data_IF_133210819547
#
_entry.id   IF_133210819547
#
_cell.length_a   1.000
_cell.length_b   1.000
_cell.length_c   1.000
_cell.angle_alpha   90.00
_cell.angle_beta   90.00
_cell.angle_gamma   90.00
#
_symmetry.space_group_name_H-M   'P 1'
#
loop_
_entity.id
_entity.type
_entity.pdbx_description
1 polymer ?
#
# COMPACT_ATOMS: atom_id res chain seq x y z
N UNK A 1 7.58 -26.77 -17.27
CA UNK A 1 6.93 -25.46 -17.37
C UNK A 1 7.66 -24.64 -16.64
N UNK A 2 8.03 -23.37 -16.70
CA UNK A 2 8.90 -22.32 -15.78
C UNK A 2 7.55 -22.01 -15.13
N UNK A 3 7.66 -22.03 -13.87
CA UNK A 3 6.22 -21.09 -13.07
C UNK A 3 6.26 -19.74 -13.08
N UNK A 4 6.04 -18.86 -13.82
CA UNK A 4 5.36 -17.75 -14.39
C UNK A 4 4.09 -17.25 -14.60
N UNK A 5 3.21 -18.18 -14.15
CA UNK A 5 1.82 -17.91 -13.83
C UNK A 5 1.09 -18.09 -12.34
N UNK A 6 2.16 -17.59 -11.49
CA UNK A 6 1.58 -17.89 -10.25
C UNK A 6 1.78 -16.47 -9.85
N UNK A 7 0.37 -15.96 -9.58
CA UNK A 7 0.13 -14.43 -9.38
C UNK A 7 0.75 -14.39 -7.28
N UNK A 8 1.78 -13.35 -7.15
CA UNK A 8 2.33 -12.94 -5.89
C UNK A 8 1.57 -12.02 -5.07
N UNK A 9 1.78 -12.09 -4.22
CA UNK A 9 1.15 -10.74 -2.75
C UNK A 9 2.43 -10.83 -2.50
N UNK A 10 2.84 -9.48 -2.24
CA UNK A 10 4.29 -9.10 -1.46
C UNK A 10 4.26 -8.05 -0.26
N UNK A 11 3.70 -8.72 0.69
CA UNK A 11 4.09 -7.46 1.99
C UNK A 11 5.53 -6.97 2.44
N UNK A 12 5.10 -6.13 2.53
CA UNK A 12 6.37 -5.21 3.14
C UNK A 12 6.05 -4.33 4.31
N UNK A 13 6.08 -4.62 5.12
CA UNK A 13 6.19 -3.45 6.46
C UNK A 13 7.41 -3.40 7.04
N UNK A 14 6.90 -1.73 6.81
CA UNK A 14 8.37 -1.08 7.08
C UNK A 14 8.48 0.47 7.83
N UNK A 15 9.47 0.33 8.54
CA UNK A 15 9.55 1.57 9.61
C UNK A 15 10.21 2.59 9.42
N UNK A 16 11.06 2.96 7.95
CA UNK A 16 11.76 3.75 7.10
C UNK A 16 11.66 4.02 5.92
N UNK A 17 12.76 4.30 5.55
CA UNK A 17 13.16 4.98 4.45
C UNK A 17 14.32 3.50 3.83
N UNK A 18 14.00 2.79 2.71
CA UNK A 18 15.27 2.02 2.14
C UNK A 18 16.28 2.19 1.66
N UNK A 19 17.69 1.36 2.43
CA UNK A 19 18.69 1.68 2.19
C UNK A 19 19.90 0.83 1.80
N UNK A 20 20.72 1.85 1.32
CA UNK A 20 21.80 0.70 0.82
C UNK A 20 22.30 -0.27 1.54
N UNK A 21 23.54 -1.48 1.52
CA UNK A 21 24.17 -2.43 2.42
C UNK A 21 24.96 -1.20 3.10
N UNK A 22 25.09 0.16 2.99
CA UNK A 22 26.22 1.19 3.98
C UNK A 22 25.39 1.50 4.55
N UNK A 23 23.35 1.20 4.60
CA UNK A 23 22.84 2.38 5.59
C UNK A 23 22.47 3.45 4.80
N UNK A 24 23.23 3.75 3.89
CA UNK A 24 22.33 5.10 3.48
C UNK A 24 20.94 5.42 2.32
N UNK A 25 20.24 6.01 2.42
CA UNK A 25 18.89 6.00 2.23
C UNK A 25 19.34 5.97 0.85
N UNK A 26 18.66 5.36 0.08
CA UNK A 26 18.79 4.69 -1.33
C UNK A 26 17.29 4.30 -1.56
N UNK A 27 15.83 5.60 -2.33
CA UNK A 27 14.98 5.11 -2.37
C UNK A 27 15.02 4.48 -4.16
N UNK A 28 15.59 5.40 -4.62
CA UNK A 28 16.03 5.69 -6.15
C UNK A 28 16.08 3.97 -6.42
N UNK A 29 17.01 2.97 -6.14
CA UNK A 29 16.57 1.37 -6.47
C UNK A 29 15.68 0.82 -6.25
N UNK A 30 15.21 0.88 -5.18
CA UNK A 30 13.76 0.40 -5.00
C UNK A 30 12.64 0.93 -5.96
N UNK A 31 12.82 2.27 -6.59
CA UNK A 31 11.67 2.82 -7.06
C UNK A 31 12.24 1.89 -8.68
N UNK A 32 14.02 1.33 -9.01
CA UNK A 32 14.02 1.15 -10.34
C UNK A 32 13.29 -0.33 -10.46
N UNK A 33 13.41 -1.27 -8.89
CA UNK A 33 12.92 -2.55 -9.34
C UNK A 33 11.58 -2.79 -9.17
N UNK A 34 10.82 -1.57 -8.51
CA UNK A 34 9.83 -1.69 -8.58
C UNK A 34 8.86 -1.32 -10.01
N UNK A 35 9.46 -0.31 -10.98
CA UNK A 35 9.64 -0.04 -11.88
C UNK A 35 9.59 -0.72 -13.02
N UNK A 36 10.71 -1.40 -13.39
CA UNK A 36 10.83 -1.97 -14.37
C UNK A 36 11.67 -3.20 -14.01
N UNK A 37 11.82 -3.77 -13.06
CA UNK A 37 12.10 -5.36 -12.52
C UNK A 37 11.04 -6.39 -12.27
N UNK A 38 10.40 -5.31 -11.31
CA UNK A 38 9.33 -6.18 -10.98
C UNK A 38 8.10 -6.68 -11.71
N UNK A 39 7.86 -7.70 -12.05
CA UNK A 39 6.80 -8.37 -12.57
C UNK A 39 5.20 -7.79 -12.50
N UNK A 40 4.75 -6.46 -13.01
CA UNK A 40 3.79 -5.80 -12.65
C UNK A 40 2.49 -6.33 -12.65
N UNK A 41 2.35 -7.29 -13.61
CA UNK A 41 1.00 -8.31 -13.80
C UNK A 41 0.62 -9.12 -12.84
N UNK A 42 1.76 -9.56 -12.29
CA UNK A 42 1.69 -10.90 -11.26
C UNK A 42 2.19 -10.66 -10.25
N UNK A 43 3.12 -9.54 -9.88
CA UNK A 43 2.91 -8.87 -8.45
C UNK A 43 2.77 -7.83 -8.04
N UNK A 44 2.12 -8.15 -6.90
CA UNK A 44 1.29 -6.87 -5.98
C UNK A 44 2.10 -6.76 -4.96
N UNK A 45 2.45 -5.52 -4.56
CA UNK A 45 3.01 -5.17 -3.44
C UNK A 45 1.89 -4.45 -2.04
N UNK A 46 2.35 -4.79 -1.54
CA UNK A 46 1.51 -4.06 -0.08
C UNK A 46 2.46 -3.14 0.88
N UNK A 47 2.67 -2.06 0.59
CA UNK A 47 3.48 -1.89 2.34
C UNK A 47 2.43 -1.17 3.41
N UNK A 48 2.88 -1.94 4.29
CA UNK A 48 2.18 -1.33 5.98
C UNK A 48 3.62 -0.45 6.33
N UNK A 49 2.78 0.93 6.99
CA UNK A 49 3.58 1.81 7.10
C UNK A 49 3.72 1.74 9.41
N UNK A 50 4.97 1.36 9.33
CA UNK A 50 5.31 1.16 10.62
C UNK A 50 5.79 1.96 11.54
N UNK A 51 5.52 3.34 10.95
CA UNK A 51 6.29 4.44 11.55
C UNK A 51 5.62 6.03 11.80
N UNK A 52 5.96 6.76 12.64
CA UNK A 52 4.82 7.94 12.52
C UNK A 52 5.49 9.03 11.88
N UNK A 53 6.79 8.67 11.55
CA UNK A 53 7.81 9.70 10.56
C UNK A 53 7.47 9.87 9.42
N UNK A 54 6.45 10.86 9.05
CA UNK A 54 5.67 10.82 7.75
C UNK A 54 7.16 10.75 6.53
N UNK A 55 8.15 11.70 6.56
CA UNK A 55 8.69 12.24 5.86
C UNK A 55 9.61 10.82 5.42
N UNK A 56 9.87 10.15 5.81
CA UNK A 56 11.00 8.76 5.69
C UNK A 56 10.17 7.88 5.03
N UNK A 57 8.71 7.96 4.82
CA UNK A 57 7.91 6.84 3.74
C UNK A 57 7.09 7.83 2.70
N UNK A 58 7.32 9.14 2.60
CA UNK A 58 6.15 10.28 1.87
C UNK A 58 6.26 9.27 0.31
N UNK A 59 7.47 9.31 -0.21
CA UNK A 59 7.32 8.76 -1.49
C UNK A 59 6.54 7.57 -1.39
N UNK A 60 6.22 6.59 -0.84
CA UNK A 60 5.23 5.57 -1.15
C UNK A 60 3.93 5.76 -1.20
N UNK A 61 2.95 6.96 -0.71
CA UNK A 61 2.10 7.39 -0.87
C UNK A 61 1.70 8.14 -2.16
N UNK A 62 2.92 8.55 -3.01
CA UNK A 62 3.31 8.56 -4.56
C UNK A 62 2.67 7.35 -5.08
N UNK A 63 3.77 6.44 -4.50
CA UNK A 63 3.60 5.36 -5.64
C UNK A 63 2.46 4.38 -5.83
N UNK A 64 1.73 4.49 -4.36
CA UNK A 64 0.60 4.17 -4.35
C UNK A 64 -0.65 4.31 -5.22
N UNK A 65 -0.59 5.85 -5.85
CA UNK A 65 -1.16 6.39 -6.86
C UNK A 65 -0.78 6.12 -7.74
N UNK A 66 0.48 6.07 -7.81
CA UNK A 66 0.96 6.12 -9.72
C UNK A 66 1.59 4.02 -10.32
N UNK A 67 1.92 3.52 -9.22
CA UNK A 67 2.15 2.28 -9.30
C UNK A 67 0.83 0.93 -9.74
N UNK A 68 0.72 1.14 -10.97
CA UNK A 68 -0.18 -0.63 -10.97
C UNK A 68 0.10 -1.72 -9.99
N UNK A 69 -0.77 -2.42 -8.89
CA UNK A 69 -1.10 -3.21 -8.18
C UNK A 69 0.08 -3.22 -6.99
N UNK A 70 0.22 -1.71 -6.69
CA UNK A 70 1.05 -1.55 -5.12
C UNK A 70 -0.14 -0.49 -4.47
N UNK A 71 -0.23 -0.48 -3.51
CA UNK A 71 -0.96 0.37 -2.49
C UNK A 71 -0.27 0.37 -0.75
N UNK A 72 -0.76 1.24 -0.10
CA UNK A 72 -0.25 1.21 0.91
C UNK A 72 -1.02 2.11 1.88
N UNK A 73 -0.75 0.95 3.39
CA UNK A 73 -1.59 1.26 4.15
C UNK A 73 -0.55 1.97 5.45
N UNK A 74 -1.65 2.87 5.99
CA UNK A 74 -1.40 3.56 7.30
C UNK A 74 -1.86 2.65 8.85
N UNK A 75 -1.48 3.01 9.57
CA UNK A 75 -1.65 2.47 11.19
C UNK A 75 -3.24 2.71 11.18
N UNK A 76 -4.19 1.98 12.05
CA UNK A 76 -5.79 1.74 12.19
C UNK A 76 -6.44 2.96 12.17
N UNK A 77 -5.90 3.75 12.98
CA UNK A 77 -6.22 5.45 13.41
C UNK A 77 -5.91 6.40 12.62
N UNK A 78 -5.27 6.38 11.75
CA UNK A 78 -5.13 7.28 10.28
C UNK A 78 -5.88 6.82 9.15
N UNK A 79 -6.05 5.41 9.22
CA UNK A 79 -6.98 4.69 7.89
C UNK A 79 -8.15 5.13 8.27
N UNK A 80 -9.05 4.78 9.51
CA UNK A 80 -9.74 5.22 9.92
C UNK A 80 -10.55 6.81 9.83
N UNK A 81 -9.44 7.32 9.75
CA UNK A 81 -9.90 9.06 9.65
C UNK A 81 -9.96 9.40 8.24
N UNK A 82 -9.24 8.99 7.19
CA UNK A 82 -9.17 8.82 5.61
C UNK A 82 -10.59 8.37 5.45
N UNK A 83 -10.79 7.08 5.66
CA UNK A 83 -12.02 6.47 5.22
C UNK A 83 -13.37 6.86 6.02
N UNK A 84 -13.27 7.26 7.19
CA UNK A 84 -14.15 8.76 7.61
C UNK A 84 -14.22 10.08 6.29
N UNK A 85 -13.22 10.50 6.70
CA UNK A 85 -12.90 11.85 5.28
C UNK A 85 -13.94 11.78 4.36
N UNK A 86 -13.90 10.90 3.42
CA UNK A 86 -14.31 10.41 2.17
C UNK A 86 -15.75 9.43 2.12
N UNK A 87 -15.79 8.69 2.94
CA UNK A 87 -16.92 7.47 3.29
C UNK A 87 -17.93 8.43 4.25
N UNK A 88 -17.54 9.07 5.07
CA UNK A 88 -18.64 9.85 6.08
C UNK A 88 -18.22 9.56 7.57
N UNK A 89 -18.61 10.14 8.51
CA UNK A 89 -18.56 9.78 10.16
C UNK A 89 -19.18 8.35 10.60
N UNK A 90 -20.55 8.23 9.66
CA UNK A 90 -21.38 7.15 9.65
C UNK A 90 -21.17 5.61 9.16
N UNK A 91 -19.63 5.90 8.44
CA UNK A 91 -19.50 4.74 7.65
C UNK A 91 -18.61 3.30 8.27
N UNK A 92 -19.39 2.45 8.65
CA UNK A 92 -18.68 1.48 9.59
C UNK A 92 -17.07 0.88 9.00
N UNK A 93 -16.01 1.37 10.31
CA UNK A 93 -14.50 0.64 9.85
C UNK A 93 -14.09 0.12 10.89
N UNK A 94 -14.27 -0.96 10.94
CA UNK A 94 -13.26 -1.30 12.35
C UNK A 94 -12.19 -2.23 12.22
N UNK A 95 -11.47 -2.34 13.09
CA UNK A 95 -10.15 -3.50 13.10
C UNK A 95 -10.55 -4.92 12.15
N UNK A 96 -11.60 -5.22 12.20
CA UNK A 96 -11.56 -6.26 11.05
C UNK A 96 -11.52 -6.11 9.38
N UNK A 97 -12.22 -4.49 8.92
CA UNK A 97 -12.38 -4.08 7.70
C UNK A 97 -10.65 -3.50 7.66
N UNK A 98 -10.13 -3.01 8.73
CA UNK A 98 -8.73 -2.06 8.48
C UNK A 98 -7.61 -3.78 8.00
N UNK A 99 -8.50 -5.19 8.87
CA UNK A 99 -6.92 -5.94 8.54
C UNK A 99 -7.35 -6.46 6.95
N UNK A 100 -8.29 -6.41 6.90
CA UNK A 100 -8.49 -7.21 5.55
C UNK A 100 -8.51 -5.82 4.42
N UNK A 101 -8.93 -4.47 4.78
CA UNK A 101 -8.11 -3.69 3.44
C UNK A 101 -6.74 -3.61 3.50
N UNK A 102 -5.96 -3.93 4.04
CA UNK A 102 -4.41 -4.00 4.80
C UNK A 102 -3.77 -5.42 4.03
N UNK A 103 -4.00 -6.37 3.96
CA UNK A 103 -4.29 -7.93 3.19
C UNK A 103 -4.60 -7.41 2.01
N UNK A 104 -5.36 -6.83 1.76
CA UNK A 104 -5.91 -7.03 0.34
C UNK A 104 -6.17 -5.92 -0.69
N UNK A 105 -6.04 -4.92 -0.50
CA UNK A 105 -6.05 -3.54 -0.99
C UNK A 105 -5.60 -3.61 -2.51
N UNK A 106 -4.03 -3.99 -2.46
CA UNK A 106 -3.56 -3.81 -3.56
C UNK A 106 -4.15 -4.85 -4.61
N UNK A 107 -4.74 -5.96 -4.29
CA UNK A 107 -5.85 -6.50 -4.98
C UNK A 107 -7.15 -6.23 -5.59
N UNK A 108 -7.70 -5.61 -4.46
CA UNK A 108 -9.36 -5.28 -5.06
C UNK A 108 -9.28 -3.57 -5.07
N UNK A 109 -9.38 -3.39 -6.03
CA UNK A 109 -9.55 -1.64 -5.96
C UNK A 109 -10.57 -0.99 -5.26
N UNK A 110 -11.81 -1.64 -4.97
CA UNK A 110 -12.95 -1.35 -3.79
C UNK A 110 -12.35 -0.93 -2.50
N UNK A 111 -11.78 -1.52 -2.01
CA UNK A 111 -11.05 -2.12 -0.53
C UNK A 111 -9.63 -0.49 -0.71
N UNK A 112 -9.35 -0.66 -1.89
CA UNK A 112 -8.10 0.23 -2.03
C UNK A 112 -8.61 1.71 -1.85
N UNK A 113 -9.69 1.91 -2.44
CA UNK A 113 -10.86 3.05 -2.59
C UNK A 113 -10.68 3.81 -1.63
N UNK A 114 -11.47 2.93 -0.48
CA UNK A 114 -12.36 3.20 0.73
C UNK A 114 -11.70 4.50 1.61
N UNK A 115 -10.55 4.73 1.41
CA UNK A 115 -9.64 6.12 2.12
C UNK A 115 -9.08 7.18 1.03
N UNK A 116 -9.61 6.84 -0.19
CA UNK A 116 -9.01 7.88 -1.14
C UNK A 116 -10.11 8.36 -1.96
N UNK A 117 -11.34 7.66 -2.14
CA UNK A 117 -12.91 8.59 -2.84
C UNK A 117 -13.71 7.96 -2.61
N UNK A 118 -15.36 8.63 -2.35
CA UNK A 118 -16.64 7.95 -1.75
C UNK A 118 -17.09 7.14 -2.81
N UNK A 119 -16.91 5.54 -2.38
CA UNK A 119 -17.56 4.41 -2.87
C UNK A 119 -19.06 4.28 -2.97
N UNK A 120 -19.78 3.83 -4.20
CA UNK A 120 -21.19 3.52 -4.63
C UNK A 120 -21.30 2.41 -3.28
N UNK A 121 -22.39 2.32 -2.36
CA UNK A 121 -22.95 1.56 -1.76
C UNK A 121 -23.56 -0.04 -2.56
N UNK A 122 -23.43 -1.35 -2.10
CA UNK A 122 -24.09 -2.25 -2.79
C UNK A 122 -25.97 -2.06 -2.81
#
# INVERSE_FOLDING_TARGET
>A
RRGYDKKALVFVATDGASTDDEGNVNVDELKHLMNVERQVNTTFVKFLICTDDRNCVDYLYDWDKTMKNVDVTDDFHTERKRVHQWQGTNFQFSKGEYIVKALIGAIDQKMDDLDEKLIERF
#
